data_IF_030432281635
#
_entry.id   IF_030432281635
#
_cell.length_a   1.000
_cell.length_b   1.000
_cell.length_c   1.000
_cell.angle_alpha   90.00
_cell.angle_beta   90.00
_cell.angle_gamma   90.00
#
_symmetry.space_group_name_H-M   'P 1'
#
loop_
_entity.id
_entity.type
_entity.pdbx_description
1 polymer ?
#
# COMPACT_ATOMS: atom_id res chain seq x y z
N UNK A 1 -3.80 -3.88 13.46
CA UNK A 1 -4.35 -3.56 11.54
C UNK A 1 -4.91 -4.92 11.08
N UNK A 2 -6.36 -4.71 11.95
CA UNK A 2 -7.17 -5.83 10.78
C UNK A 2 -7.44 -5.99 9.37
N UNK A 3 -7.32 -6.95 8.80
CA UNK A 3 -7.42 -6.90 7.36
C UNK A 3 -6.62 -7.70 6.09
N UNK A 4 -5.20 -7.51 6.81
CA UNK A 4 -4.46 -8.58 6.13
C UNK A 4 -4.47 -9.98 6.31
N UNK A 5 -4.79 -11.00 5.47
CA UNK A 5 -4.45 -12.50 5.33
C UNK A 5 -3.25 -12.75 5.54
N UNK A 6 -3.25 -13.80 6.24
CA UNK A 6 -1.67 -14.33 6.94
C UNK A 6 -0.35 -14.27 6.15
N UNK A 7 -1.59 -15.20 4.68
CA UNK A 7 -0.01 -14.72 3.45
C UNK A 7 0.09 -13.05 3.15
N UNK A 8 -0.74 -12.66 2.77
CA UNK A 8 -0.24 -10.85 2.40
C UNK A 8 1.14 -10.93 3.39
N UNK A 9 0.51 -10.44 4.97
CA UNK A 9 1.61 -10.38 5.58
C UNK A 9 2.80 -11.17 6.09
N UNK A 10 3.07 -12.55 5.62
CA UNK A 10 4.39 -13.23 5.28
C UNK A 10 5.32 -12.80 3.87
N UNK A 11 4.16 -12.47 2.53
CA UNK A 11 4.76 -12.35 1.34
C UNK A 11 5.56 -10.59 1.22
N UNK A 12 4.91 -9.55 2.57
CA UNK A 12 5.10 -8.49 3.06
C UNK A 12 6.54 -8.54 3.76
N UNK A 13 6.37 -9.50 4.66
CA UNK A 13 7.64 -9.80 5.40
C UNK A 13 8.60 -9.98 4.48
N UNK A 14 8.59 -10.76 3.82
CA UNK A 14 9.60 -11.72 3.10
C UNK A 14 10.08 -10.34 1.89
N UNK A 15 9.07 -9.67 1.09
CA UNK A 15 9.78 -8.71 0.39
C UNK A 15 10.90 -7.49 1.39
N UNK A 16 10.29 -7.42 2.36
CA UNK A 16 11.22 -6.41 3.22
C UNK A 16 12.33 -6.96 3.27
N UNK A 17 12.46 -7.84 4.54
CA UNK A 17 13.73 -9.02 4.14
C UNK A 17 14.19 -8.94 3.04
N UNK A 18 13.83 -9.07 2.18
CA UNK A 18 14.83 -8.59 0.79
C UNK A 18 15.63 -7.20 0.29
N UNK A 19 14.67 -6.16 0.83
CA UNK A 19 14.93 -5.03 0.70
C UNK A 19 17.03 -4.41 0.80
N UNK A 20 17.13 -4.94 2.37
CA UNK A 20 18.44 -4.73 2.88
C UNK A 20 19.57 -5.46 1.82
N UNK A 21 19.70 -6.48 0.95
CA UNK A 21 19.90 -6.74 0.53
C UNK A 21 20.20 -6.54 -1.03
N UNK A 22 18.74 -6.02 -1.52
CA UNK A 22 18.59 -5.14 -2.88
C UNK A 22 19.56 -3.72 -2.95
N UNK A 23 19.35 -3.10 -1.67
CA UNK A 23 20.10 -1.87 -1.58
C UNK A 23 21.93 -2.19 -1.59
N UNK A 24 22.24 -2.83 -0.92
CA UNK A 24 23.50 -3.33 -0.91
C UNK A 24 24.30 -4.09 -2.12
N UNK A 25 23.06 -4.36 -3.60
CA UNK A 25 23.08 -5.24 -4.80
C UNK A 25 23.53 -3.93 -5.62
N UNK A 26 23.19 -2.73 -5.16
CA UNK A 26 23.23 -1.61 -6.25
C UNK A 26 24.68 -1.36 -6.19
N UNK A 27 25.53 -1.63 -7.39
CA UNK A 27 26.69 -0.65 -6.90
C UNK A 27 26.34 0.98 -7.64
N UNK A 28 27.15 1.31 -5.98
CA UNK A 28 26.96 2.79 -5.94
C UNK A 28 28.32 3.16 -7.10
N UNK A 29 27.72 3.57 -7.95
CA UNK A 29 28.56 3.82 -9.10
C UNK A 29 30.28 4.60 -9.40
N UNK A 30 30.67 4.37 -7.99
CA UNK A 30 32.62 4.81 -8.09
C UNK A 30 32.90 3.91 -7.30
N UNK A 31 33.65 2.73 -7.87
CA UNK A 31 35.00 1.91 -7.77
C UNK A 31 36.19 2.50 -8.29
N UNK A 32 36.26 3.55 -6.71
CA UNK A 32 37.88 3.85 -6.31
C UNK A 32 37.52 5.06 -5.92
N UNK A 33 37.06 5.20 -4.15
CA UNK A 33 38.02 6.37 -3.46
C UNK A 33 37.57 5.92 -2.07
N UNK A 34 38.93 5.29 -1.10
CA UNK A 34 39.31 5.28 -0.02
C UNK A 34 38.09 5.79 1.20
N UNK A 35 38.14 4.58 1.52
CA UNK A 35 37.74 4.51 3.12
C UNK A 35 38.19 5.67 3.89
N UNK A 36 37.38 7.08 4.48
CA UNK A 36 37.28 7.43 5.58
C UNK A 36 36.13 8.34 5.96
N UNK A 37 35.38 7.43 7.41
CA UNK A 37 34.71 8.39 8.29
C UNK A 37 34.52 9.49 8.51
N UNK A 38 33.48 10.08 8.42
CA UNK A 38 32.97 11.65 8.88
C UNK A 38 33.50 11.93 9.98
N UNK A 39 33.38 13.61 9.55
CA UNK A 39 33.52 14.66 10.89
C UNK A 39 33.07 15.57 10.12
N UNK A 40 32.04 16.63 10.18
CA UNK A 40 31.81 18.43 9.75
C UNK A 40 33.14 18.88 11.25
N UNK A 41 34.48 19.70 10.57
CA UNK A 41 34.97 20.06 11.64
C UNK A 41 34.87 21.07 10.77
N UNK A 42 35.23 22.82 11.32
CA UNK A 42 34.87 23.64 11.35
C UNK A 42 36.47 24.25 10.99
N UNK A 43 36.17 25.55 10.06
CA UNK A 43 37.63 26.45 9.28
C UNK A 43 38.24 26.45 10.32
N UNK A 44 39.48 25.75 10.27
CA UNK A 44 40.19 26.40 11.49
C UNK A 44 42.01 27.04 10.52
N UNK A 45 42.00 28.34 10.64
CA UNK A 45 43.01 28.71 10.34
C UNK A 45 44.56 28.09 9.97
N UNK A 46 45.39 27.24 8.80
CA UNK A 46 46.81 27.23 8.70
C UNK A 46 47.65 28.19 8.97
N UNK A 47 49.01 28.55 9.60
CA UNK A 47 49.57 29.57 9.07
C UNK A 47 50.61 28.94 8.66
N UNK A 48 50.90 29.88 7.15
CA UNK A 48 52.19 29.20 6.25
C UNK A 48 51.73 28.96 5.15
N UNK A 49 52.16 30.08 4.02
CA UNK A 49 52.05 28.82 2.42
C UNK A 49 50.42 29.95 1.68
N UNK A 50 50.66 31.66 1.84
CA UNK A 50 50.05 32.17 0.52
C UNK A 50 50.23 32.03 -0.34
N UNK A 51 49.33 31.33 -1.58
CA UNK A 51 49.46 31.72 -2.94
C UNK A 51 49.89 32.45 -3.42
N UNK A 52 50.21 33.48 -3.76
CA UNK A 52 51.15 34.12 -4.66
C UNK A 52 50.49 34.27 -6.11
N UNK A 53 49.49 34.64 -6.64
CA UNK A 53 49.42 34.81 -8.12
C UNK A 53 50.48 35.80 -8.84
N UNK A 54 51.24 35.49 -9.17
CA UNK A 54 52.18 36.65 -9.97
C UNK A 54 51.81 36.29 -11.29
N UNK A 55 50.96 37.43 -11.55
CA UNK A 55 50.40 37.80 -13.06
C UNK A 55 51.46 38.07 -13.61
N UNK A 56 52.32 38.00 -14.35
CA UNK A 56 53.03 38.40 -15.08
C UNK A 56 54.17 36.73 -15.68
N UNK A 57 53.29 36.38 -17.33
CA UNK A 57 54.21 36.01 -18.12
C UNK A 57 53.53 36.30 -19.56
N UNK A 58 53.69 36.95 -20.17
CA UNK A 58 53.53 36.80 -22.18
C UNK A 58 54.06 35.24 -22.85
N UNK A 59 53.35 34.03 -22.92
CA UNK A 59 53.80 32.59 -22.93
C UNK A 59 52.60 32.70 -24.06
N UNK A 60 53.60 32.72 -25.72
CA UNK A 60 53.17 32.19 -26.83
C UNK A 60 52.81 30.52 -26.81
N UNK A 61 51.60 30.71 -26.31
CA UNK A 61 50.93 29.37 -26.19
C UNK A 61 50.96 28.79 -27.49
N UNK A 62 52.46 27.74 -27.78
CA UNK A 62 52.19 27.55 -29.22
C UNK A 62 50.82 25.94 -28.82
N UNK A 63 50.39 26.11 -29.94
CA UNK A 63 49.17 25.17 -30.41
C UNK A 63 49.63 23.92 -30.28
N UNK A 64 50.83 23.38 -29.86
CA UNK A 64 51.21 22.22 -29.81
C UNK A 64 51.15 21.55 -28.72
N UNK A 65 50.59 21.81 -27.87
CA UNK A 65 51.08 21.31 -26.49
C UNK A 65 49.95 20.09 -26.36
N UNK A 66 48.64 20.37 -27.20
CA UNK A 66 47.88 19.26 -27.63
C UNK A 66 47.51 18.79 -28.77
N UNK A 67 49.06 17.74 -29.08
CA UNK A 67 49.22 16.31 -30.08
C UNK A 67 48.42 15.71 -29.53
N UNK A 68 47.27 15.43 -29.90
CA UNK A 68 46.65 13.96 -29.23
C UNK A 68 47.32 13.16 -29.53
N UNK A 69 47.94 12.15 -28.86
CA UNK A 69 48.74 10.86 -28.96
C UNK A 69 47.60 9.80 -29.60
N UNK A 70 47.64 8.80 -30.00
CA UNK A 70 46.94 7.68 -30.92
C UNK A 70 46.13 7.38 -29.19
N UNK A 71 46.72 7.49 -28.00
CA UNK A 71 46.25 6.74 -26.86
C UNK A 71 45.38 8.06 -26.37
N UNK A 72 45.32 9.26 -26.42
CA UNK A 72 44.43 10.48 -26.06
C UNK A 72 43.25 10.31 -26.98
N UNK A 73 43.37 9.88 -28.38
CA UNK A 73 42.12 9.89 -29.19
C UNK A 73 41.17 8.57 -29.00
N UNK A 74 41.73 7.62 -28.26
CA UNK A 74 41.06 5.99 -28.14
C UNK A 74 40.42 6.81 -26.67
N UNK A 75 41.06 7.43 -25.87
CA UNK A 75 40.47 7.70 -24.48
C UNK A 75 39.57 8.82 -24.37
N UNK A 76 39.55 9.74 -25.78
CA UNK A 76 37.97 10.55 -25.69
C UNK A 76 37.17 9.34 -26.95
N UNK A 77 37.29 8.33 -27.50
CA UNK A 77 36.08 7.62 -27.86
C UNK A 77 35.56 6.90 -27.03
N UNK A 78 36.21 6.22 -26.37
CA UNK A 78 35.73 5.36 -25.50
C UNK A 78 34.75 6.26 -24.07
N UNK A 79 35.27 7.74 -24.26
CA UNK A 79 34.31 8.61 -22.96
C UNK A 79 33.14 8.70 -24.02
N UNK A 80 33.60 9.45 -25.26
CA UNK A 80 32.03 9.45 -26.02
C UNK A 80 30.92 8.26 -26.19
N UNK A 81 31.85 7.32 -26.32
CA UNK A 81 30.96 6.10 -26.23
C UNK A 81 30.37 5.43 -24.90
N UNK A 82 30.62 6.20 -23.84
CA UNK A 82 30.33 5.96 -22.89
C UNK A 82 29.17 6.92 -22.38
N UNK A 83 29.03 8.16 -23.13
CA UNK A 83 28.16 9.13 -22.80
C UNK A 83 27.28 8.97 -23.77
N UNK A 84 27.38 8.50 -24.72
CA UNK A 84 26.56 7.61 -25.43
C UNK A 84 25.31 6.84 -25.02
N UNK A 85 25.95 5.90 -24.08
CA UNK A 85 25.15 4.84 -23.42
C UNK A 85 24.64 5.59 -22.25
N UNK A 86 24.93 6.23 -21.59
CA UNK A 86 24.54 7.42 -20.41
C UNK A 86 23.25 7.89 -20.95
N UNK A 87 23.57 8.42 -22.21
CA UNK A 87 22.24 9.20 -22.98
C UNK A 87 20.48 8.30 -23.09
N UNK A 88 21.20 7.21 -23.76
CA UNK A 88 19.98 6.32 -24.02
C UNK A 88 19.98 5.74 -22.67
N UNK A 89 20.24 5.40 -21.46
CA UNK A 89 20.16 5.30 -20.24
C UNK A 89 18.84 6.26 -19.83
N UNK A 90 19.11 7.79 -19.89
CA UNK A 90 18.37 8.70 -19.63
C UNK A 90 17.52 8.87 -20.36
N UNK A 91 16.93 8.29 -21.76
CA UNK A 91 16.06 8.33 -22.52
C UNK A 91 14.75 7.31 -21.87
N UNK A 92 15.38 6.36 -21.19
CA UNK A 92 14.36 4.96 -20.88
C UNK A 92 14.10 5.64 -19.79
N UNK A 93 15.05 6.30 -18.79
CA UNK A 93 14.54 6.60 -17.86
C UNK A 93 13.16 8.13 -17.90
N UNK A 94 13.37 8.95 -18.90
CA UNK A 94 12.27 10.10 -19.22
C UNK A 94 11.15 9.18 -19.60
N UNK A 95 11.00 7.84 -21.04
CA UNK A 95 10.08 7.44 -20.95
C UNK A 95 9.08 7.05 -19.77
N UNK A 96 9.88 6.05 -19.13
CA UNK A 96 9.59 5.13 -17.85
C UNK A 96 9.10 6.20 -16.89
N UNK A 97 9.11 7.55 -16.41
CA UNK A 97 9.07 8.57 -15.85
C UNK A 97 7.50 9.08 -16.69
N UNK A 98 7.62 9.87 -17.87
CA UNK A 98 6.30 10.06 -18.43
C UNK A 98 5.11 8.57 -18.40
N UNK A 99 5.45 7.44 -17.97
CA UNK A 99 4.66 6.44 -17.95
C UNK A 99 4.24 6.63 -16.64
N UNK A 100 4.93 6.35 -15.67
CA UNK A 100 4.40 6.91 -14.50
C UNK A 100 3.43 8.45 -14.11
N UNK A 101 3.74 8.70 -14.94
CA UNK A 101 3.30 10.08 -14.89
C UNK A 101 1.76 9.85 -15.53
N UNK A 102 1.46 9.82 -16.28
CA UNK A 102 0.22 8.88 -16.81
C UNK A 102 -0.51 8.16 -15.95
N UNK A 103 0.10 7.38 -15.14
CA UNK A 103 -0.41 6.26 -14.30
C UNK A 103 -0.68 7.26 -13.12
N UNK A 104 -0.08 7.94 -12.68
CA UNK A 104 -0.46 9.62 -11.35
C UNK A 104 -1.65 9.60 -11.75
N UNK A 105 -1.93 10.15 -12.95
CA UNK A 105 -2.87 11.05 -13.56
C UNK A 105 -3.71 10.42 -13.12
N UNK A 106 -3.85 9.23 -13.76
CA UNK A 106 -4.85 8.34 -14.23
C UNK A 106 -5.24 7.81 -12.89
N UNK A 107 -4.46 7.48 -11.79
CA UNK A 107 -4.84 7.28 -10.30
C UNK A 107 -5.57 8.59 -9.81
N UNK A 108 -5.47 9.99 -9.95
CA UNK A 108 -6.16 11.05 -9.47
C UNK A 108 -7.35 11.04 -9.89
N UNK A 109 -7.76 11.38 -11.33
CA UNK A 109 -8.94 11.01 -11.98
C UNK A 109 -9.73 10.04 -11.65
N UNK A 110 -9.35 8.62 -10.52
CA UNK A 110 -10.15 7.50 -10.24
C UNK A 110 -10.37 7.74 -8.95
N UNK A 111 -9.29 8.41 -8.16
CA UNK A 111 -9.44 9.02 -6.80
C UNK A 111 -10.99 10.18 -6.71
N UNK A 112 -11.32 11.16 -7.97
CA UNK A 112 -12.04 11.90 -7.80
C UNK A 112 -12.98 11.18 -8.16
N UNK A 113 -12.95 10.24 -9.34
CA UNK A 113 -14.39 9.30 -9.33
C UNK A 113 -14.89 7.86 -8.47
N UNK A 114 -13.62 8.11 -7.35
CA UNK A 114 -14.18 7.12 -6.30
C UNK A 114 -14.79 7.75 -4.71
N UNK A 115 -14.43 9.36 -5.02
CA UNK A 115 -15.49 10.32 -3.69
C UNK A 115 -17.18 9.60 -3.80
N UNK A 116 -17.73 9.75 -4.58
CA UNK A 116 -19.25 9.53 -4.65
C UNK A 116 -19.80 7.78 -5.04
N UNK A 117 -18.63 6.82 -4.77
CA UNK A 117 -18.75 5.94 -4.82
C UNK A 117 -18.78 5.21 -3.20
N UNK A 118 -18.32 5.98 -2.61
CA UNK A 118 -18.20 5.75 -1.01
C UNK A 118 -20.06 6.30 0.12
N UNK A 119 -20.13 7.21 -0.54
CA UNK A 119 -21.29 7.31 -0.04
C UNK A 119 -22.68 6.33 -0.22
N UNK A 120 -22.60 5.68 -1.77
CA UNK A 120 -23.72 5.00 -1.96
C UNK A 120 -23.12 3.49 -1.07
N UNK A 121 -21.64 3.13 -0.64
CA UNK A 121 -21.82 2.33 0.55
C UNK A 121 -22.08 2.32 1.38
N UNK A 122 -21.77 3.53 2.46
CA UNK A 122 -22.67 3.95 3.59
C UNK A 122 -23.91 3.85 3.49
N UNK A 123 -24.53 3.86 2.58
CA UNK A 123 -26.27 3.94 2.48
C UNK A 123 -26.34 2.76 2.12
N UNK A 124 -25.63 1.64 1.47
CA UNK A 124 -26.45 0.36 1.20
C UNK A 124 -26.17 -0.77 2.37
N UNK A 125 -24.84 -0.07 3.32
CA UNK A 125 -24.41 -0.90 4.51
C UNK A 125 -25.60 -0.64 6.07
N UNK A 126 -26.26 1.13 5.56
CA UNK A 126 -27.27 1.03 6.60
C UNK A 126 -28.50 0.17 6.73
N UNK A 127 -28.61 0.34 5.09
CA UNK A 127 -29.84 -0.43 4.65
C UNK A 127 -29.49 -1.60 4.83
N UNK A 128 -28.70 -2.55 4.56
CA UNK A 128 -28.53 -4.17 5.06
C UNK A 128 -28.74 -4.27 6.65
N UNK A 129 -28.17 -3.55 7.75
CA UNK A 129 -28.28 -3.33 8.77
C UNK A 129 -29.57 -3.37 8.96
N UNK A 130 -30.36 -2.25 8.85
CA UNK A 130 -31.95 -1.97 9.21
C UNK A 130 -32.79 -3.31 8.06
N UNK A 131 -32.47 -3.75 7.69
CA UNK A 131 -32.99 -5.01 6.77
C UNK A 131 -33.24 -6.49 7.51
N UNK A 132 -31.47 -6.46 8.03
CA UNK A 132 -31.39 -7.53 9.35
C UNK A 132 -32.07 -7.42 10.65
N UNK A 133 -31.57 -6.27 10.90
CA UNK A 133 -32.68 -5.29 12.48
C UNK A 133 -34.27 -6.39 12.01
N UNK A 134 -35.11 -5.30 11.25
CA UNK A 134 -36.37 -5.63 10.90
C UNK A 134 -36.51 -7.24 10.80
N UNK A 135 -35.92 -8.07 9.93
CA UNK A 135 -35.93 -9.08 9.80
C UNK A 135 -35.69 -10.44 11.40
N UNK A 136 -35.11 -9.48 11.91
CA UNK A 136 -34.70 -10.31 13.47
C UNK A 136 -35.88 -10.02 14.25
N UNK A 137 -36.88 -8.91 13.99
CA UNK A 137 -37.68 -8.72 14.89
C UNK A 137 -38.83 -9.46 14.31
N UNK A 138 -39.07 -9.60 12.76
CA UNK A 138 -40.46 -10.21 12.54
C UNK A 138 -39.61 -12.06 13.14
N UNK A 139 -38.58 -12.42 13.07
CA UNK A 139 -38.63 -13.79 13.54
C UNK A 139 -38.50 -14.03 15.07
N UNK A 140 -38.55 -12.92 15.64
CA UNK A 140 -38.82 -13.06 17.47
C UNK A 140 -40.29 -13.13 17.39
N UNK A 141 -40.91 -12.03 16.69
CA UNK A 141 -42.58 -11.84 16.29
C UNK A 141 -43.10 -13.53 16.39
N UNK A 142 -43.02 -14.20 14.74
CA UNK A 142 -42.92 -15.32 14.26
C UNK A 142 -42.85 -16.65 15.77
N UNK A 143 -41.55 -16.35 16.54
CA UNK A 143 -41.42 -17.53 17.47
C UNK A 143 -42.51 -17.10 18.54
N UNK A 144 -42.62 -15.74 19.05
CA UNK A 144 -43.66 -15.63 20.17
C UNK A 144 -45.02 -16.13 19.76
N UNK A 145 -45.72 -15.80 18.86
CA UNK A 145 -46.94 -16.30 18.05
C UNK A 145 -46.92 -17.73 17.81
N UNK A 146 -45.95 -18.45 17.62
CA UNK A 146 -45.73 -19.94 17.74
C UNK A 146 -45.96 -19.73 19.00
N UNK A 147 -45.42 -19.83 20.19
CA UNK A 147 -45.54 -19.82 21.35
C UNK A 147 -46.93 -20.07 21.79
N UNK A 148 -47.94 -18.72 21.52
CA UNK A 148 -49.01 -18.67 22.05
C UNK A 148 -50.01 -19.48 20.92
N UNK A 149 -49.84 -19.98 19.79
CA UNK A 149 -50.59 -21.07 19.51
C UNK A 149 -50.67 -22.19 19.99
N UNK A 150 -49.24 -22.65 20.27
CA UNK A 150 -49.35 -23.89 21.25
C UNK A 150 -49.60 -24.34 22.77
N UNK A 151 -49.82 -22.82 23.25
CA UNK A 151 -50.47 -22.33 24.58
C UNK A 151 -52.21 -23.01 24.49
N UNK A 152 -52.61 -22.09 23.18
CA UNK A 152 -54.23 -22.28 23.02
C UNK A 152 -54.65 -23.47 22.51
N UNK A 153 -53.83 -24.38 22.04
CA UNK A 153 -54.17 -25.90 21.69
C UNK A 153 -54.38 -27.07 22.89
N UNK A 154 -53.03 -26.33 23.74
CA UNK A 154 -53.06 -27.19 25.26
C UNK A 154 -54.19 -26.79 26.24
N UNK A 155 -54.66 -25.57 26.24
CA UNK A 155 -55.68 -24.84 26.69
C UNK A 155 -56.95 -25.52 26.28
N UNK A 156 -57.30 -26.03 24.60
CA UNK A 156 -58.19 -26.58 24.50
C UNK A 156 -58.57 -28.25 24.75
N UNK A 157 -57.20 -29.14 24.74
CA UNK A 157 -56.97 -30.27 25.40
C UNK A 157 -57.33 -30.46 26.80
N UNK A 158 -56.94 -29.62 27.74
CA UNK A 158 -57.30 -29.95 28.97
C UNK A 158 -58.42 -29.55 29.34
N UNK A 159 -59.08 -28.20 28.62
CA UNK A 159 -60.83 -28.37 29.04
C UNK A 159 -61.25 -29.70 28.07
N UNK A 160 -60.94 -30.05 27.29
CA UNK A 160 -61.60 -31.65 26.62
C UNK A 160 -61.58 -32.64 27.92
N UNK A 161 -60.37 -32.80 28.34
CA UNK A 161 -60.07 -33.89 29.35
C UNK A 161 -61.09 -33.36 31.12
N UNK A 162 -61.42 -31.98 31.11
CA UNK A 162 -62.02 -31.93 32.67
C UNK A 162 -63.35 -32.49 32.04
N UNK A 163 -63.95 -31.72 30.90
CA UNK A 163 -65.02 -32.18 30.61
C UNK A 163 -65.66 -33.93 30.31
N UNK A 164 -64.52 -34.42 29.89
CA UNK A 164 -64.73 -35.45 30.13
C UNK A 164 -64.95 -36.16 31.42
N UNK A 165 -64.16 -35.94 32.21
CA UNK A 165 -64.25 -36.38 33.63
C UNK A 165 -65.82 -36.25 34.19
N UNK A 166 -65.77 -33.98 34.14
CA UNK A 166 -66.75 -34.15 34.50
C UNK A 166 -68.32 -35.02 34.55
N UNK A 167 -68.26 -35.29 32.78
CA UNK A 167 -69.30 -35.91 32.36
C UNK A 167 -69.28 -37.34 32.77
N UNK A 168 -68.18 -38.11 32.89
CA UNK A 168 -68.12 -39.50 33.58
C UNK A 168 -68.98 -39.54 35.10
N UNK A 169 -68.15 -38.48 35.97
CA UNK A 169 -68.90 -38.60 37.27
C UNK A 169 -70.16 -37.94 37.32
N UNK A 170 -70.77 -37.33 36.47
CA UNK A 170 -72.10 -37.15 36.04
C UNK A 170 -73.18 -38.40 36.22
N UNK A 171 -72.59 -38.77 35.07
CA UNK A 171 -73.00 -40.62 34.68
C UNK A 171 -73.22 -41.62 35.77
N UNK A 172 -71.75 -41.69 36.06
CA UNK A 172 -72.11 -42.20 37.78
C UNK A 172 -72.70 -41.87 38.97
N UNK A 173 -72.67 -40.31 39.12
CA UNK A 173 -73.61 -39.86 39.94
C UNK A 173 -74.94 -39.95 39.84
N UNK A 174 -75.69 -39.98 38.73
CA UNK A 174 -77.10 -40.31 38.29
C UNK A 174 -77.12 -41.75 37.81
N UNK A 175 -76.57 -42.48 37.96
CA UNK A 175 -76.86 -43.96 37.83
C UNK A 175 -77.38 -44.26 39.36
#
# INVERSE_FOLDING_TARGET
>A
VKGLTKEELATRSDLVAALPDRIQSIPDGSSSATKKNGGWGASGSRPGGGVKFDSTSDGNFDDEYFKGTEESNKFRQEYEMRRMKQDEGLDVIGEGLATLKNMASDMNEELDRQVPLMDEMDDKVDRANADLKNTNVRLKQTILQMRSSRNFCVDIILLCIILGIAAYLYNVLKK
#
